data_IF_003843957382
#
_entry.id   IF_003843957382
#
_cell.length_a   1.000
_cell.length_b   1.000
_cell.length_c   1.000
_cell.angle_alpha   90.00
_cell.angle_beta   90.00
_cell.angle_gamma   90.00
#
_symmetry.space_group_name_H-M   'P 1'
#
loop_
_entity.id
_entity.type
_entity.pdbx_description
1 polymer ?
#
# COMPACT_ATOMS: atom_id res chain seq x y z
N UNK A 1 -39.76 -2.63 37.79
CA UNK A 1 -39.96 -4.09 36.71
C UNK A 1 -39.14 -2.67 35.63
N UNK A 2 -40.04 -1.82 35.37
CA UNK A 2 -39.47 -0.96 34.01
C UNK A 2 -37.82 -0.64 34.21
N UNK A 3 -37.18 -0.10 35.65
CA UNK A 3 -35.89 0.42 35.52
C UNK A 3 -34.99 -1.02 35.42
N UNK A 4 -35.58 -1.78 35.35
CA UNK A 4 -34.47 -3.08 35.18
C UNK A 4 -34.63 -3.59 33.89
N UNK A 5 -35.80 -3.43 33.33
CA UNK A 5 -35.72 -3.62 31.84
C UNK A 5 -35.00 -2.61 30.91
N UNK A 6 -34.63 -1.58 31.09
CA UNK A 6 -34.04 -0.56 30.62
C UNK A 6 -32.55 -0.44 31.29
N UNK A 7 -32.10 -1.26 32.04
CA UNK A 7 -30.54 -1.75 32.65
C UNK A 7 -30.30 -3.08 31.71
N UNK A 8 -31.15 -3.50 31.78
CA UNK A 8 -30.72 -5.21 30.76
C UNK A 8 -30.66 -3.86 29.22
N UNK A 9 -30.91 -3.39 29.00
CA UNK A 9 -31.38 -2.89 27.23
C UNK A 9 -30.19 -2.07 27.12
N UNK A 10 -29.80 -1.61 28.06
CA UNK A 10 -28.02 -0.88 27.93
C UNK A 10 -27.01 -1.93 27.96
N UNK A 11 -26.96 -2.55 28.87
CA UNK A 11 -25.88 -3.27 29.27
C UNK A 11 -25.80 -4.24 27.63
N UNK A 12 -26.92 -4.40 27.04
CA UNK A 12 -27.12 -5.15 25.85
C UNK A 12 -26.26 -4.35 24.99
N UNK A 13 -26.89 -2.63 24.89
CA UNK A 13 -25.90 -1.78 23.66
C UNK A 13 -24.76 -1.29 24.10
N UNK A 14 -24.27 -1.73 25.12
CA UNK A 14 -22.65 -1.81 25.20
C UNK A 14 -22.25 -2.88 24.75
N UNK A 15 -22.42 -3.95 25.59
CA UNK A 15 -21.77 -5.40 24.87
C UNK A 15 -22.07 -5.35 22.97
N UNK A 16 -23.10 -5.15 22.80
CA UNK A 16 -22.89 -4.97 20.93
C UNK A 16 -22.04 -3.90 20.81
N UNK A 17 -22.07 -2.52 20.79
CA UNK A 17 -21.30 -1.54 20.61
C UNK A 17 -19.63 -1.72 20.57
N UNK A 18 -19.34 -2.43 22.11
CA UNK A 18 -17.97 -2.95 22.07
C UNK A 18 -17.85 -4.09 21.59
N UNK A 19 -18.90 -5.03 20.81
CA UNK A 19 -18.18 -6.22 20.07
C UNK A 19 -18.01 -5.51 18.69
N UNK A 20 -18.69 -4.77 18.31
CA UNK A 20 -18.50 -4.09 16.86
C UNK A 20 -17.32 -3.33 16.57
N UNK A 21 -16.89 -2.56 17.41
CA UNK A 21 -15.54 -2.04 17.90
C UNK A 21 -14.65 -2.75 17.91
N UNK A 22 -14.43 -3.72 18.53
CA UNK A 22 -13.41 -4.71 18.42
C UNK A 22 -13.45 -5.82 17.66
N UNK A 23 -14.28 -5.68 16.75
CA UNK A 23 -14.56 -7.30 15.70
C UNK A 23 -13.69 -6.93 14.42
N UNK A 24 -13.36 -5.42 14.44
CA UNK A 24 -12.93 -4.50 13.37
C UNK A 24 -11.50 -4.43 13.59
N UNK A 25 -10.22 -5.16 13.53
CA UNK A 25 -9.31 -5.37 14.06
C UNK A 25 -8.91 -4.13 12.30
N UNK A 26 -9.12 -3.09 12.79
CA UNK A 26 -8.31 -1.91 11.76
C UNK A 26 -7.16 -2.29 11.73
N UNK A 27 -6.38 -2.35 10.30
CA UNK A 27 -5.35 -2.42 10.15
C UNK A 27 -4.54 -0.79 10.92
N UNK A 28 -3.80 -0.99 11.81
CA UNK A 28 -2.68 -0.10 12.24
C UNK A 28 -2.57 1.24 11.41
N UNK A 29 -2.11 2.27 11.70
CA UNK A 29 -1.63 3.26 11.15
C UNK A 29 -0.15 2.77 10.53
N UNK A 30 0.69 2.63 11.54
CA UNK A 30 2.36 1.85 11.26
C UNK A 30 2.09 0.98 9.86
N UNK A 31 0.74 0.25 9.93
CA UNK A 31 0.50 -0.49 8.56
C UNK A 31 0.60 0.29 7.12
N UNK A 32 -0.81 1.24 7.50
CA UNK A 32 -0.56 2.30 6.55
C UNK A 32 0.22 2.94 6.15
N UNK A 33 1.21 3.23 6.97
CA UNK A 33 2.49 4.08 6.91
C UNK A 33 3.66 3.35 5.86
N UNK A 34 3.32 2.20 6.59
CA UNK A 34 4.70 1.08 6.03
C UNK A 34 4.24 1.04 4.53
N UNK A 35 3.15 0.74 4.00
CA UNK A 35 2.74 0.23 2.72
C UNK A 35 2.57 1.26 2.17
N UNK A 36 2.00 2.57 2.58
CA UNK A 36 2.26 4.09 1.67
C UNK A 36 4.28 4.26 1.10
N UNK A 37 5.09 4.17 2.33
CA UNK A 37 6.20 4.22 2.02
C UNK A 37 6.72 3.42 0.79
N UNK A 38 6.42 2.37 0.93
CA UNK A 38 7.00 0.89 0.39
C UNK A 38 6.23 0.88 -1.26
N UNK A 39 4.86 1.84 -1.16
CA UNK A 39 4.16 2.03 -2.17
C UNK A 39 4.97 2.95 -3.62
N UNK A 40 5.59 3.96 -2.53
CA UNK A 40 6.29 5.49 -3.19
C UNK A 40 7.74 4.36 -3.67
N UNK A 41 8.44 3.37 -3.04
CA UNK A 41 9.93 3.00 -3.15
C UNK A 41 9.92 2.28 -4.71
N UNK A 42 8.41 1.72 -4.67
CA UNK A 42 7.81 0.63 -5.74
C UNK A 42 7.72 1.37 -7.10
N UNK A 43 7.03 2.55 -7.47
CA UNK A 43 6.94 3.72 -8.26
C UNK A 43 7.92 3.82 -8.68
N UNK A 44 9.13 4.41 -7.95
CA UNK A 44 10.47 5.00 -8.07
C UNK A 44 10.94 4.15 -8.55
N UNK A 45 11.34 2.66 -7.96
CA UNK A 45 11.70 1.58 -8.67
C UNK A 45 11.62 1.52 -9.71
N UNK A 46 10.39 0.76 -10.20
CA UNK A 46 9.53 0.55 -11.88
C UNK A 46 9.71 1.55 -12.30
N UNK A 47 9.33 3.17 -12.17
CA UNK A 47 9.71 4.32 -12.94
C UNK A 47 11.03 4.25 -13.57
N UNK A 48 12.47 4.17 -12.81
CA UNK A 48 13.56 4.37 -12.97
C UNK A 48 13.96 2.96 -13.99
N UNK A 49 13.55 1.30 -13.96
CA UNK A 49 13.62 0.46 -14.45
C UNK A 49 12.89 0.08 -15.95
N UNK A 50 11.76 1.12 -16.20
CA UNK A 50 10.74 1.46 -17.17
C UNK A 50 11.01 2.44 -18.53
N UNK A 51 11.62 3.81 -17.57
CA UNK A 51 11.73 4.35 -18.25
C UNK A 51 13.36 5.49 -17.97
N UNK A 52 14.35 5.01 -18.11
CA UNK A 52 15.40 5.49 -17.22
C UNK A 52 15.72 7.03 -17.27
N UNK A 53 15.49 7.83 -18.76
CA UNK A 53 15.69 9.06 -18.94
C UNK A 53 14.39 9.80 -18.22
N UNK A 54 13.22 9.43 -17.35
CA UNK A 54 12.19 9.79 -16.98
C UNK A 54 12.98 11.12 -15.84
N UNK A 55 12.93 12.22 -15.39
CA UNK A 55 13.28 13.04 -14.66
C UNK A 55 11.78 13.42 -14.15
N UNK A 56 12.36 14.04 -12.82
CA UNK A 56 11.39 15.53 -11.87
C UNK A 56 10.15 14.33 -11.60
N UNK A 57 10.41 12.96 -11.01
CA UNK A 57 9.62 12.18 -10.57
C UNK A 57 8.68 12.61 -9.35
N UNK A 58 7.40 13.30 -9.50
CA UNK A 58 6.57 13.80 -8.51
C UNK A 58 5.63 12.54 -7.83
N UNK A 59 5.49 12.34 -6.42
CA UNK A 59 4.29 11.89 -6.55
C UNK A 59 2.76 12.50 -5.55
N UNK A 60 1.66 12.92 -6.27
CA UNK A 60 0.93 13.69 -6.14
C UNK A 60 -0.09 13.64 -5.39
N UNK A 61 -0.06 12.28 -5.04
CA UNK A 61 -1.13 11.27 -4.45
C UNK A 61 -0.49 9.91 -4.18
N UNK A 62 -0.80 9.61 -2.65
CA UNK A 62 -0.58 8.05 -1.90
C UNK A 62 -1.56 8.41 -0.83
N UNK A 63 -2.21 7.39 -0.79
CA UNK A 63 -3.47 7.22 0.38
C UNK A 63 -3.54 5.69 0.12
N UNK A 64 -4.25 5.07 1.18
CA UNK A 64 -3.99 3.64 1.18
C UNK A 64 -5.59 3.81 2.55
N UNK A 65 -6.52 2.61 2.40
CA UNK A 65 -7.95 2.30 2.11
C UNK A 65 -7.92 0.83 3.00
N UNK A 66 -8.13 0.38 4.07
CA UNK A 66 -8.70 -0.63 4.39
C UNK A 66 -9.88 -1.23 3.51
N UNK A 67 -10.18 -2.11 2.99
CA UNK A 67 -11.28 -3.02 2.35
C UNK A 67 -12.17 -4.21 3.51
N UNK A 68 -10.77 -4.82 3.93
CA UNK A 68 -10.99 -5.99 4.86
C UNK A 68 -9.80 -6.03 6.06
N UNK A 69 -10.19 -7.38 6.35
CA UNK A 69 -8.73 -7.22 7.43
C UNK A 69 -7.36 -8.03 7.00
N UNK A 70 -7.54 -8.30 5.18
CA UNK A 70 -6.29 -9.09 4.74
C UNK A 70 -5.98 -8.23 3.55
N UNK A 71 -7.29 -7.25 3.64
CA UNK A 71 -7.03 -6.55 1.91
C UNK A 71 -6.61 -4.84 2.22
N UNK A 72 -6.00 -4.03 1.56
CA UNK A 72 -5.68 -2.31 1.39
C UNK A 72 -6.14 -2.40 -0.03
N UNK A 73 -6.48 -1.37 -0.33
CA UNK A 73 -6.56 -0.55 -1.50
C UNK A 73 -5.47 0.98 -1.27
N UNK A 74 -4.64 0.69 -2.32
CA UNK A 74 -3.78 1.96 -2.28
C UNK A 74 -4.21 2.49 -3.14
N UNK A 75 -4.37 4.17 -3.27
CA UNK A 75 -4.56 4.76 -4.74
C UNK A 75 -3.62 5.71 -4.85
N UNK A 76 -2.60 5.95 -5.75
CA UNK A 76 -1.58 6.82 -5.84
C UNK A 76 -2.11 7.75 -7.39
N UNK A 77 -1.24 8.76 -7.27
CA UNK A 77 -0.93 9.54 -8.79
C UNK A 77 0.29 10.41 -8.23
N UNK A 78 1.30 9.87 -9.80
CA UNK A 78 2.66 10.41 -9.55
C UNK A 78 2.91 11.31 -11.01
N UNK A 79 3.79 12.35 -11.43
CA UNK A 79 3.68 12.58 -12.49
C UNK A 79 5.41 13.24 -12.87
N UNK A 80 5.59 12.67 -13.89
CA UNK A 80 7.40 12.93 -14.26
C UNK A 80 7.37 13.45 -15.61
N UNK A 81 8.57 13.82 -16.39
CA UNK A 81 8.68 14.19 -16.92
C UNK A 81 9.67 13.24 -18.03
N UNK A 82 9.19 12.87 -19.22
CA UNK A 82 9.56 11.92 -20.25
C UNK A 82 10.44 12.80 -21.12
N UNK A 83 11.59 12.14 -21.94
CA UNK A 83 11.91 12.80 -22.80
C UNK A 83 11.82 12.05 -24.30
N UNK A 84 11.13 13.04 -24.86
CA UNK A 84 10.96 11.72 -26.37
C UNK A 84 12.32 11.79 -27.12
N UNK A 85 12.12 10.89 -28.04
CA UNK A 85 13.23 10.62 -29.03
C UNK A 85 14.05 12.20 -29.88
N UNK A 86 12.62 12.57 -30.17
CA UNK A 86 13.37 13.74 -30.52
C UNK A 86 13.64 14.88 -29.82
N UNK A 87 13.63 14.82 -28.43
CA UNK A 87 14.32 15.50 -27.17
C UNK A 87 13.47 16.60 -27.01
N UNK A 88 12.27 16.16 -26.84
CA UNK A 88 11.13 17.46 -26.07
C UNK A 88 11.14 16.66 -25.03
N UNK A 89 10.79 17.39 -23.87
CA UNK A 89 10.35 17.30 -22.69
C UNK A 89 8.79 16.91 -22.48
N UNK A 90 8.34 16.30 -22.05
CA UNK A 90 6.53 15.84 -21.96
C UNK A 90 6.38 15.15 -20.67
N UNK A 91 5.37 16.07 -19.92
CA UNK A 91 5.27 15.79 -18.65
C UNK A 91 3.54 14.77 -19.11
N UNK A 92 4.06 13.46 -18.25
CA UNK A 92 3.43 12.47 -18.02
C UNK A 92 2.42 12.41 -16.46
N UNK A 93 1.50 12.25 -16.38
CA UNK A 93 0.56 12.07 -15.41
C UNK A 93 -0.16 10.77 -15.34
N UNK A 94 0.27 10.04 -14.25
CA UNK A 94 -0.53 8.55 -13.92
C UNK A 94 -1.12 8.28 -12.99
N UNK A 95 -2.14 8.12 -13.12
CA UNK A 95 -3.11 7.82 -11.84
C UNK A 95 -3.80 6.07 -11.68
N UNK A 96 -3.57 5.91 -10.68
CA UNK A 96 -4.09 4.07 -10.49
C UNK A 96 -4.24 3.70 -9.31
N UNK A 97 -4.56 2.76 -8.79
CA UNK A 97 -4.91 1.72 -8.04
C UNK A 97 -4.63 0.63 -7.76
N UNK A 98 -4.02 0.39 -6.67
CA UNK A 98 -3.64 -1.20 -6.76
C UNK A 98 -4.42 -1.46 -5.19
N UNK A 99 -4.45 -3.66 -5.68
CA UNK A 99 -5.42 -4.42 -3.91
C UNK A 99 -4.03 -4.90 -3.35
N UNK A 100 -3.72 -4.75 -2.05
CA UNK A 100 -2.93 -5.48 -1.83
C UNK A 100 -3.96 -6.42 -0.97
N UNK A 101 -2.87 -7.49 -0.83
CA UNK A 101 -3.42 -9.20 -0.03
C UNK A 101 -2.51 -9.28 1.12
N UNK A 102 -3.03 -9.63 2.19
CA UNK A 102 -2.39 -9.96 3.31
C UNK A 102 -1.80 -11.50 3.41
N UNK A 103 -0.78 -11.51 3.32
CA UNK A 103 -0.56 -12.97 3.52
C UNK A 103 0.36 -13.26 4.92
N UNK A 104 -0.13 -14.35 5.84
CA UNK A 104 -0.11 -15.35 6.60
C UNK A 104 1.44 -15.21 6.63
N UNK A 105 2.79 -14.93 7.24
CA UNK A 105 3.75 -15.10 7.48
C UNK A 105 4.03 -15.65 8.87
N UNK A 106 4.67 -17.08 8.16
CA UNK A 106 5.10 -18.21 9.69
C UNK A 106 6.36 -17.52 10.61
N UNK A 107 6.96 -16.88 10.15
CA UNK A 107 7.78 -16.07 11.10
C UNK A 107 6.79 -14.55 11.59
N UNK A 108 7.28 -14.68 12.73
CA UNK A 108 6.29 -13.78 13.94
C UNK A 108 6.29 -12.30 13.84
N UNK A 109 5.61 -11.89 13.56
CA UNK A 109 5.53 -10.09 13.82
C UNK A 109 5.55 -9.96 11.87
N UNK A 110 5.96 -10.28 10.78
CA UNK A 110 6.03 -9.71 10.35
C UNK A 110 5.05 -9.84 8.88
N UNK A 111 4.28 -8.40 8.91
CA UNK A 111 3.16 -9.04 7.64
C UNK A 111 3.54 -8.75 6.87
N UNK A 112 3.42 -9.85 5.18
CA UNK A 112 3.90 -9.17 4.18
C UNK A 112 2.33 -8.86 2.88
N UNK A 113 2.79 -7.93 2.36
CA UNK A 113 1.24 -8.10 1.46
C UNK A 113 2.05 -7.96 0.31
N UNK A 114 0.92 -8.45 -0.56
CA UNK A 114 1.21 -8.95 -1.90
C UNK A 114 0.75 -8.35 -2.73
N UNK A 115 1.47 -7.43 -3.69
CA UNK A 115 0.16 -6.62 -4.53
C UNK A 115 -0.45 -7.85 -5.65
N UNK A 116 -1.75 -7.68 -5.48
CA UNK A 116 -2.55 -8.56 -6.30
C UNK A 116 -2.95 -7.83 -7.53
N UNK A 117 -3.07 -6.83 -7.78
CA UNK A 117 -4.30 -6.23 -8.88
C UNK A 117 -3.23 -4.84 -8.97
N UNK A 118 -3.08 -4.17 -10.01
CA UNK A 118 -2.83 -2.59 -10.36
C UNK A 118 -3.51 -2.60 -11.61
N UNK A 119 -4.34 -1.13 -11.21
CA UNK A 119 -5.54 -0.51 -12.63
C UNK A 119 -4.46 0.85 -12.82
N UNK A 120 -3.63 1.33 -13.75
CA UNK A 120 -3.23 2.57 -14.43
C UNK A 120 -4.34 3.41 -15.16
N UNK A 121 -4.57 4.25 -15.09
CA UNK A 121 -4.88 5.25 -16.32
C UNK A 121 -4.51 5.34 -17.71
N UNK A 122 -2.98 4.61 -17.61
CA UNK A 122 -1.64 4.46 -18.94
C UNK A 122 -1.50 3.65 -18.61
N UNK A 123 -0.78 2.83 -19.96
CA UNK A 123 0.03 1.45 -19.80
C UNK A 123 1.54 2.10 -19.61
N UNK A 124 1.87 3.15 -19.77
CA UNK A 124 3.22 3.39 -20.12
C UNK A 124 4.05 2.58 -18.97
N UNK A 125 3.72 2.76 -17.92
CA UNK A 125 4.59 2.14 -16.59
C UNK A 125 3.99 0.90 -15.89
N UNK A 126 3.80 0.11 -16.71
CA UNK A 126 3.22 -1.51 -15.76
C UNK A 126 4.14 -1.66 -14.30
N UNK A 127 3.41 -2.12 -13.56
CA UNK A 127 3.82 -2.42 -12.21
C UNK A 127 3.44 -4.01 -12.16
N UNK A 128 4.39 -4.91 -11.40
CA UNK A 128 4.81 -5.88 -11.54
C UNK A 128 3.80 -6.83 -10.43
N UNK A 129 2.87 -7.02 -10.86
CA UNK A 129 1.69 -8.15 -9.61
C UNK A 129 2.77 -9.34 -9.27
N UNK A 130 2.20 -9.54 -7.90
CA UNK A 130 2.97 -10.68 -6.94
C UNK A 130 4.17 -9.63 -6.39
N UNK A 131 4.20 -8.58 -6.62
CA UNK A 131 5.67 -7.91 -5.62
C UNK A 131 5.29 -7.80 -4.27
N UNK A 132 6.42 -8.54 -3.42
CA UNK A 132 5.78 -8.46 -1.83
C UNK A 132 6.34 -7.30 -1.15
N UNK A 133 5.26 -6.65 -0.53
CA UNK A 133 5.57 -5.17 0.27
C UNK A 133 5.74 -5.49 1.87
N UNK A 134 6.58 -5.10 2.62
CA UNK A 134 7.09 -5.69 4.39
C UNK A 134 6.92 -4.18 4.53
N UNK A 135 5.83 -3.71 5.26
CA UNK A 135 5.72 -2.40 6.04
C UNK A 135 7.22 -2.25 7.04
N UNK A 136 7.50 -3.19 7.88
CA UNK A 136 8.30 -3.21 9.07
C UNK A 136 9.30 -3.48 8.62
N UNK A 137 9.98 -3.65 7.34
CA UNK A 137 11.46 -3.50 7.40
C UNK A 137 12.08 -2.34 7.26
N UNK A 138 12.28 -1.87 8.21
CA UNK A 138 13.63 -0.96 8.46
C UNK A 138 14.95 -1.53 8.38
N UNK A 139 14.99 -0.92 6.48
CA UNK A 139 16.45 -0.75 6.02
C UNK A 139 17.61 -2.19 6.31
N UNK A 140 17.56 -3.48 6.08
CA UNK A 140 18.59 -3.84 5.73
C UNK A 140 19.07 -3.54 4.58
N UNK A 141 20.38 -2.99 4.79
CA UNK A 141 21.14 -2.94 3.14
C UNK A 141 21.79 -3.97 2.80
N UNK A 142 20.78 -3.60 1.43
CA UNK A 142 21.68 -4.83 0.30
C UNK A 142 22.83 -4.91 0.64
N UNK A 143 23.25 -6.22 1.24
CA UNK A 143 24.22 -6.54 1.09
C UNK A 143 25.01 -7.38 -0.52
N UNK A 144 25.06 -6.35 -1.38
CA UNK A 144 26.03 -7.34 -2.50
C UNK A 144 27.36 -8.47 -1.78
N UNK A 145 26.69 -9.84 -2.09
CA UNK A 145 27.93 -10.88 -2.02
C UNK A 145 28.32 -10.67 -2.97
N UNK A 146 29.37 -10.04 -3.18
CA UNK A 146 30.45 -10.36 -4.58
C UNK A 146 30.81 -11.51 -4.11
N UNK A 147 30.51 -12.95 -4.66
CA UNK A 147 31.46 -14.30 -4.59
C UNK A 147 32.48 -13.45 -5.35
N UNK A 148 33.59 -13.66 -5.14
CA UNK A 148 34.77 -13.63 -5.71
C UNK A 148 34.69 -15.06 -5.61
N UNK A 149 35.33 -15.88 -6.39
CA UNK A 149 36.05 -16.71 -6.46
C UNK A 149 36.38 -17.45 -8.09
#
# INVERSE_FOLDING_TARGET
MKKLVSLVVFIVALVWTWNVIHTTQAIGFETHSGIQIRMADLIQTTLTEKKPHAKDLAITRLWTETLSENKVRAVFAYKFIDLTEDGEALEQVIEGEAILHREPSEQRNIDRWILQEVKTTSDVVIFTEGSTITPDDKEAPATDEKNEN
#
